data_IF_447507611852
#
_entry.id   IF_447507611852
#
_cell.length_a   1.000
_cell.length_b   1.000
_cell.length_c   1.000
_cell.angle_alpha   90.00
_cell.angle_beta   90.00
_cell.angle_gamma   90.00
#
_symmetry.space_group_name_H-M   'P 1'
#
loop_
_entity.id
_entity.type
_entity.pdbx_description
1 polymer ?
#
# COMPACT_ATOMS: atom_id res chain seq x y z
N UNK A 1 -3.86 6.34 -53.65
CA UNK A 1 -5.83 7.23 -52.99
C UNK A 1 -6.23 6.95 -51.57
N UNK A 2 -7.29 5.56 -51.74
CA UNK A 2 -7.46 5.22 -50.41
C UNK A 2 -6.36 4.85 -49.05
N UNK A 3 -5.21 4.63 -49.21
CA UNK A 3 -4.07 4.42 -48.43
C UNK A 3 -3.93 5.75 -47.75
N UNK A 4 -3.48 6.57 -48.54
CA UNK A 4 -3.32 8.10 -48.00
C UNK A 4 -4.59 8.92 -46.88
N UNK A 5 -5.32 8.44 -47.08
CA UNK A 5 -6.83 8.79 -46.21
C UNK A 5 -6.43 8.26 -44.92
N UNK A 6 -6.38 7.09 -45.36
CA UNK A 6 -5.81 5.90 -44.02
C UNK A 6 -5.10 6.92 -43.12
N UNK A 7 -4.10 7.14 -43.86
CA UNK A 7 -2.57 8.24 -42.80
C UNK A 7 -2.81 9.20 -42.33
N UNK A 8 -3.72 9.70 -42.95
CA UNK A 8 -4.29 11.67 -42.77
C UNK A 8 -5.40 11.32 -41.67
N UNK A 9 -6.01 10.34 -41.34
CA UNK A 9 -6.99 10.16 -40.29
C UNK A 9 -6.37 9.73 -39.62
N UNK A 10 -5.49 9.06 -39.15
CA UNK A 10 -4.15 8.65 -38.09
C UNK A 10 -3.30 9.35 -37.19
N UNK A 11 -3.30 10.68 -38.52
CA UNK A 11 -2.50 11.78 -38.19
C UNK A 11 -3.65 13.02 -37.45
N UNK A 12 -5.23 12.95 -37.93
CA UNK A 12 -5.76 13.71 -37.10
C UNK A 12 -6.07 12.94 -35.66
N UNK A 13 -6.13 11.07 -35.26
CA UNK A 13 -6.32 10.86 -34.56
C UNK A 13 -5.04 11.27 -33.53
N UNK A 14 -3.81 11.69 -33.93
CA UNK A 14 -2.59 11.62 -33.31
C UNK A 14 -2.37 12.64 -32.76
N UNK A 15 -2.96 13.90 -33.48
CA UNK A 15 -3.19 15.21 -33.01
C UNK A 15 -4.26 15.66 -31.89
N UNK A 16 -5.41 14.85 -32.17
CA UNK A 16 -6.19 15.10 -31.44
C UNK A 16 -6.06 14.32 -29.85
N UNK A 17 -5.45 13.12 -29.51
CA UNK A 17 -5.06 12.48 -28.11
C UNK A 17 -3.90 13.46 -28.09
N UNK A 18 -2.52 13.63 -28.48
CA UNK A 18 -1.62 15.09 -27.85
C UNK A 18 -2.69 16.02 -27.37
N UNK A 19 -3.64 16.56 -27.98
CA UNK A 19 -4.12 17.71 -27.73
C UNK A 19 -5.05 17.79 -26.39
N UNK A 20 -5.44 16.59 -26.50
CA UNK A 20 -6.21 16.16 -25.13
C UNK A 20 -5.00 15.71 -23.88
N UNK A 21 -4.19 15.26 -23.99
CA UNK A 21 -3.03 15.35 -23.40
C UNK A 21 -2.06 15.79 -22.91
N UNK A 22 -1.57 16.74 -24.22
CA UNK A 22 -1.11 17.98 -23.89
C UNK A 22 -1.81 19.41 -23.68
N UNK A 23 -3.02 18.98 -23.74
CA UNK A 23 -3.46 20.37 -23.11
C UNK A 23 -3.19 21.05 -21.73
N UNK A 24 -2.84 19.77 -20.79
CA UNK A 24 -2.25 19.91 -19.71
C UNK A 24 -1.05 20.30 -20.32
N UNK A 25 -0.22 20.96 -20.59
CA UNK A 25 1.10 21.62 -20.90
C UNK A 25 1.37 22.26 -19.68
N UNK A 26 1.28 22.38 -18.50
CA UNK A 26 1.51 22.49 -17.37
C UNK A 26 2.88 22.41 -17.39
N UNK A 27 3.48 21.51 -17.50
CA UNK A 27 4.76 21.27 -17.28
C UNK A 27 5.70 22.57 -17.76
N UNK A 28 5.29 23.52 -18.65
CA UNK A 28 5.54 24.67 -19.47
C UNK A 28 5.16 25.87 -18.39
N UNK A 29 4.79 26.28 -17.41
CA UNK A 29 3.88 26.66 -15.90
C UNK A 29 4.40 26.50 -15.09
N UNK A 30 5.53 26.49 -14.20
CA UNK A 30 5.80 26.05 -13.07
C UNK A 30 5.14 26.72 -12.05
N UNK A 31 4.12 27.66 -11.66
CA UNK A 31 3.25 28.25 -11.25
C UNK A 31 2.30 27.38 -10.69
N UNK A 32 1.85 26.29 -12.14
CA UNK A 32 0.36 25.44 -11.92
C UNK A 32 1.06 23.84 -11.59
N UNK A 33 2.63 23.62 -11.66
CA UNK A 33 2.86 22.35 -11.37
C UNK A 33 2.83 21.88 -10.38
N UNK A 34 2.12 22.64 -9.00
CA UNK A 34 1.48 21.97 -7.76
C UNK A 34 0.61 21.19 -8.56
N UNK A 35 -0.48 21.32 -8.98
CA UNK A 35 -2.03 21.13 -9.27
C UNK A 35 -2.04 20.38 -10.43
N UNK A 36 -0.88 19.71 -10.99
CA UNK A 36 -0.69 18.49 -11.76
C UNK A 36 0.01 17.53 -11.41
N UNK A 37 1.12 18.23 -10.59
CA UNK A 37 2.02 17.07 -9.40
C UNK A 37 0.96 16.12 -8.81
N UNK A 38 -0.01 16.61 -7.83
CA UNK A 38 -1.27 16.43 -7.20
C UNK A 38 -2.51 16.44 -7.63
N UNK A 39 -2.92 15.62 -7.97
CA UNK A 39 -4.28 15.07 -8.30
C UNK A 39 -5.64 15.75 -7.75
N UNK A 40 -6.86 16.16 -8.24
CA UNK A 40 -7.62 16.50 -7.86
C UNK A 40 -8.46 15.50 -6.36
N UNK A 41 -9.15 16.38 -5.88
CA UNK A 41 -9.92 14.47 -4.98
C UNK A 41 -11.10 13.81 -5.52
N UNK A 42 -11.25 14.41 -7.38
CA UNK A 42 -12.33 13.89 -8.08
C UNK A 42 -11.45 12.69 -8.97
N UNK A 43 -9.95 13.09 -8.72
CA UNK A 43 -9.12 12.28 -9.44
C UNK A 43 -8.85 12.23 -11.09
N UNK A 44 -9.24 13.50 -11.29
CA UNK A 44 -9.27 13.38 -12.66
C UNK A 44 -8.00 13.71 -13.81
N UNK A 45 -6.30 13.94 -13.22
CA UNK A 45 -5.73 13.75 -13.61
C UNK A 45 -5.13 11.92 -14.00
N UNK A 46 -5.54 11.61 -12.84
CA UNK A 46 -5.67 10.09 -12.80
C UNK A 46 -6.33 8.80 -13.66
N UNK A 47 -7.34 9.48 -14.14
CA UNK A 47 -9.03 9.35 -15.12
C UNK A 47 -8.15 9.60 -16.62
N UNK A 48 -7.83 10.40 -16.44
CA UNK A 48 -6.98 11.21 -18.18
C UNK A 48 -6.28 10.53 -18.59
N UNK A 49 -4.89 9.84 -17.65
CA UNK A 49 -4.01 9.33 -17.87
C UNK A 49 -4.16 7.57 -18.16
N UNK A 50 -5.28 7.95 -17.08
CA UNK A 50 -5.87 5.57 -17.41
C UNK A 50 -6.32 5.71 -18.43
N UNK A 51 -7.14 6.53 -18.69
CA UNK A 51 -7.97 6.51 -20.02
C UNK A 51 -7.05 6.80 -21.47
N UNK A 52 -6.13 7.37 -21.71
CA UNK A 52 -5.44 8.03 -22.66
C UNK A 52 -4.05 6.54 -22.55
N UNK A 53 -3.77 6.30 -22.17
CA UNK A 53 -2.75 4.82 -21.90
C UNK A 53 -3.78 3.66 -22.64
N UNK A 54 -5.01 3.47 -22.17
CA UNK A 54 -5.77 2.00 -22.54
C UNK A 54 -5.95 2.74 -23.89
N UNK A 55 -6.49 4.20 -24.25
CA UNK A 55 -6.29 3.89 -25.62
C UNK A 55 -5.37 3.96 -26.89
N UNK A 56 -4.25 4.75 -26.48
CA UNK A 56 -3.17 4.32 -27.26
C UNK A 56 -2.57 2.86 -27.25
N UNK A 57 -2.72 1.69 -26.24
CA UNK A 57 -2.83 1.08 -26.70
C UNK A 57 -3.03 0.31 -27.45
N UNK A 58 -4.97 0.18 -27.64
CA UNK A 58 -5.25 0.05 -28.42
C UNK A 58 -5.21 0.52 -29.98
N UNK A 59 -5.07 1.72 -30.37
CA UNK A 59 -4.22 2.28 -31.30
C UNK A 59 -3.09 1.89 -31.80
N UNK A 60 -2.41 1.52 -31.09
CA UNK A 60 -1.26 0.94 -31.42
C UNK A 60 -1.43 -0.25 -31.89
N UNK A 61 -2.20 -1.30 -31.53
CA UNK A 61 -2.49 -2.54 -31.92
C UNK A 61 -3.02 -2.54 -33.15
N UNK A 62 -4.36 -1.37 -33.31
CA UNK A 62 -4.98 -1.81 -34.71
C UNK A 62 -4.01 -0.87 -35.69
N UNK A 63 -3.05 -0.27 -35.26
CA UNK A 63 -1.91 0.66 -36.39
C UNK A 63 -0.99 -1.00 -36.47
N UNK A 64 -0.27 -1.46 -35.75
CA UNK A 64 0.19 -2.97 -35.99
C UNK A 64 -0.64 -3.85 -36.90
N UNK A 65 -1.55 -4.09 -36.76
CA UNK A 65 -2.81 -4.86 -37.66
C UNK A 65 -2.68 -4.42 -39.12
N UNK A 66 -3.01 -2.88 -39.56
CA UNK A 66 -3.22 -2.33 -40.11
C UNK A 66 -1.86 -2.65 -41.28
N UNK A 67 -0.59 -2.49 -40.73
CA UNK A 67 0.75 -2.47 -41.34
C UNK A 67 0.85 -3.97 -41.43
N UNK A 68 0.42 -4.92 -40.98
CA UNK A 68 0.70 -6.40 -41.10
C UNK A 68 -0.23 -7.16 -42.30
N UNK A 69 -1.36 -6.06 -42.18
CA UNK A 69 -2.67 -6.71 -43.33
C UNK A 69 -1.99 -6.24 -44.71
N UNK A 70 -0.99 -4.92 -44.69
CA UNK A 70 -0.29 -4.78 -45.81
C UNK A 70 0.29 -5.77 -46.79
N UNK A 71 1.41 -5.82 -45.62
CA UNK A 71 2.40 -6.96 -45.77
C UNK A 71 2.24 -8.29 -46.18
N UNK A 72 0.88 -8.71 -45.72
CA UNK A 72 0.39 -10.24 -45.88
C UNK A 72 -0.58 -9.50 -47.43
N UNK A 73 -0.95 -8.85 -47.34
CA UNK A 73 -1.56 -8.38 -48.78
C UNK A 73 -0.46 -8.35 -49.94
N UNK A 74 0.64 -7.76 -49.70
CA UNK A 74 1.74 -7.41 -50.92
C UNK A 74 2.56 -8.99 -50.79
N UNK A 75 2.84 -9.63 -49.58
CA UNK A 75 3.33 -11.19 -50.31
C UNK A 75 2.37 -11.87 -50.69
N UNK A 76 1.29 -11.71 -50.71
CA UNK A 76 0.47 -12.73 -51.33
C UNK A 76 -0.33 -12.32 -52.62
N UNK A 77 -0.32 -11.22 -52.71
CA UNK A 77 -1.17 -10.51 -54.09
C UNK A 77 -0.43 -10.10 -55.09
N UNK A 78 0.48 -9.14 -54.39
CA UNK A 78 1.72 -8.28 -55.75
C UNK A 78 2.97 -9.17 -55.77
N UNK A 79 3.51 -9.53 -55.00
CA UNK A 79 4.91 -10.43 -55.18
C UNK A 79 4.87 -11.53 -56.62
N UNK A 80 4.14 -12.42 -56.45
CA UNK A 80 3.69 -13.60 -56.98
C UNK A 80 3.14 -12.96 -58.42
N UNK A 81 2.17 -11.53 -58.77
CA UNK A 81 1.83 -11.09 -59.71
C UNK A 81 2.80 -10.62 -60.76
N UNK A 82 4.28 -9.90 -59.95
CA UNK A 82 5.56 -9.62 -60.25
C UNK A 82 6.32 -10.52 -60.98
N UNK A 83 6.11 -11.46 -60.25
CA UNK A 83 7.42 -12.27 -60.50
C UNK A 83 6.59 -13.37 -62.13
N UNK A 84 5.34 -13.04 -62.54
CA UNK A 84 5.07 -13.56 -63.53
C UNK A 84 6.05 -12.99 -64.68
N UNK A 85 6.11 -13.90 -65.85
CA UNK A 85 6.78 -13.02 -66.90
C UNK A 85 5.82 -13.32 -68.26
N UNK A 86 5.36 -12.72 -69.25
CA UNK A 86 4.75 -12.51 -70.02
C UNK A 86 5.78 -12.47 -71.60
N UNK A 87 5.50 -13.20 -72.35
CA UNK A 87 5.96 -13.58 -73.74
C UNK A 87 5.78 -12.53 -74.57
N UNK A 88 7.06 -11.74 -75.07
CA UNK A 88 6.95 -10.58 -76.08
C UNK A 88 6.58 -10.91 -77.33
N UNK A 89 6.10 -12.03 -77.76
CA UNK A 89 5.32 -12.24 -79.29
C UNK A 89 4.01 -12.88 -78.72
N UNK A 90 3.42 -12.12 -77.41
CA UNK A 90 1.47 -12.27 -76.73
C UNK A 90 1.07 -11.24 -77.18
N UNK A 91 -0.23 -11.44 -77.86
CA UNK A 91 -0.89 -10.09 -78.52
C UNK A 91 -1.22 -9.54 -77.23
N UNK A 92 -1.18 -9.81 -75.69
CA UNK A 92 -1.35 -8.91 -74.83
C UNK A 92 0.14 -8.33 -74.18
N UNK A 93 0.53 -8.45 -74.79
CA UNK A 93 2.35 -7.92 -74.08
C UNK A 93 2.53 -6.64 -73.93
N UNK A 94 1.45 -5.60 -74.41
CA UNK A 94 1.24 -4.40 -74.73
C UNK A 94 0.60 -3.93 -72.79
N UNK A 95 -0.49 -4.12 -72.89
CA UNK A 95 -1.51 -3.95 -71.16
C UNK A 95 -1.06 -4.76 -70.23
N UNK A 96 -0.17 -5.65 -70.48
CA UNK A 96 0.86 -6.40 -69.24
C UNK A 96 1.68 -5.38 -68.87
N UNK A 97 2.62 -4.67 -69.77
CA UNK A 97 3.77 -3.77 -69.67
C UNK A 97 2.95 -2.78 -68.71
N UNK A 98 1.74 -2.29 -69.31
CA UNK A 98 1.25 -1.10 -68.86
C UNK A 98 0.43 -1.16 -67.07
N UNK A 99 0.20 -2.56 -66.82
CA UNK A 99 -0.56 -2.94 -65.71
C UNK A 99 0.60 -3.57 -64.72
N UNK A 100 1.96 -3.67 -65.06
CA UNK A 100 3.66 -3.17 -63.97
C UNK A 100 3.75 -2.60 -63.91
N UNK A 101 3.87 -1.14 -64.90
CA UNK A 101 3.77 -0.02 -64.51
C UNK A 101 2.84 1.11 -63.64
N UNK A 102 1.49 0.47 -63.66
CA UNK A 102 0.26 0.75 -62.52
C UNK A 102 0.71 0.05 -61.51
N UNK A 103 1.23 -1.17 -61.38
CA UNK A 103 1.42 -1.81 -59.84
C UNK A 103 2.39 -1.33 -59.45
N UNK A 104 3.75 -0.94 -60.11
CA UNK A 104 4.94 -0.59 -59.10
C UNK A 104 5.01 1.07 -58.99
N UNK A 105 3.57 1.40 -59.69
CA UNK A 105 3.52 3.08 -58.89
C UNK A 105 2.44 2.92 -57.75
N UNK A 106 1.66 1.89 -57.94
CA UNK A 106 0.70 1.49 -56.48
C UNK A 106 1.40 0.83 -55.54
N UNK A 107 2.63 0.24 -55.77
CA UNK A 107 3.51 -0.40 -55.08
C UNK A 107 4.25 0.59 -53.97
N UNK A 108 4.91 1.52 -54.73
CA UNK A 108 5.54 2.79 -54.38
C UNK A 108 4.44 3.62 -53.05
N UNK A 109 3.57 3.92 -53.91
CA UNK A 109 2.54 4.63 -52.80
C UNK A 109 2.37 3.70 -51.39
N UNK A 110 1.76 2.51 -51.37
CA UNK A 110 1.74 1.66 -50.36
C UNK A 110 2.94 1.47 -48.99
N UNK A 111 3.82 1.38 -50.02
CA UNK A 111 5.10 1.52 -49.33
C UNK A 111 5.42 3.23 -48.48
N UNK A 112 5.00 4.05 -49.26
CA UNK A 112 5.45 5.36 -48.71
C UNK A 112 3.81 5.18 -47.37
N UNK A 113 3.02 5.13 -47.67
CA UNK A 113 2.30 4.77 -47.06
C UNK A 113 2.38 4.10 -45.32
N UNK A 114 2.67 3.13 -45.70
CA UNK A 114 3.16 1.99 -44.65
C UNK A 114 4.61 2.37 -44.44
N UNK A 115 5.31 3.28 -44.42
CA UNK A 115 6.32 3.81 -43.74
C UNK A 115 6.22 4.35 -42.67
N UNK A 116 5.29 6.00 -43.18
CA UNK A 116 4.22 7.10 -42.23
C UNK A 116 3.51 6.08 -41.33
N UNK A 117 2.78 5.01 -41.60
CA UNK A 117 2.08 4.03 -40.51
C UNK A 117 3.03 3.72 -38.94
N UNK A 118 4.41 2.99 -39.83
CA UNK A 118 5.31 2.94 -38.75
C UNK A 118 5.99 3.81 -38.22
N UNK A 119 6.00 5.27 -38.74
CA UNK A 119 6.44 6.65 -38.10
C UNK A 119 5.22 7.00 -36.93
N UNK A 120 4.38 6.86 -37.44
CA UNK A 120 2.95 7.15 -36.41
C UNK A 120 2.65 6.43 -35.45
N UNK A 121 3.38 5.01 -35.56
CA UNK A 121 3.28 4.04 -34.86
C UNK A 121 4.23 4.60 -33.41
N UNK A 122 5.69 4.85 -34.02
CA UNK A 122 6.84 4.98 -33.25
C UNK A 122 6.32 6.57 -32.39
N UNK A 123 5.96 7.25 -32.83
CA UNK A 123 5.24 8.64 -31.97
C UNK A 123 4.23 8.16 -31.14
N UNK A 124 3.24 7.22 -31.36
CA UNK A 124 2.35 6.67 -30.18
C UNK A 124 2.78 5.96 -29.54
N UNK A 125 4.25 5.22 -29.17
CA UNK A 125 4.94 4.74 -28.52
C UNK A 125 5.57 5.70 -27.44
N UNK A 126 6.15 6.76 -27.99
CA UNK A 126 6.99 7.79 -27.58
C UNK A 126 5.93 8.57 -26.32
N UNK A 127 4.70 9.05 -26.84
CA UNK A 127 3.60 9.80 -26.08
C UNK A 127 3.32 8.58 -24.97
N UNK A 128 2.96 7.40 -25.14
CA UNK A 128 2.83 6.33 -24.25
C UNK A 128 3.54 6.13 -23.12
N UNK A 129 4.83 5.78 -23.12
CA UNK A 129 5.72 6.26 -22.64
C UNK A 129 6.19 7.10 -21.46
N UNK A 130 6.05 8.51 -22.23
CA UNK A 130 5.59 9.83 -21.52
C UNK A 130 4.29 10.01 -20.50
N UNK A 131 3.46 9.37 -20.95
CA UNK A 131 2.37 9.33 -20.31
C UNK A 131 2.52 8.11 -19.53
N UNK A 132 2.96 7.20 -19.44
CA UNK A 132 2.96 6.39 -17.74
C UNK A 132 4.12 6.85 -17.15
N UNK A 133 5.32 7.53 -17.40
CA UNK A 133 6.35 8.31 -16.54
C UNK A 133 4.95 9.20 -15.90
N UNK A 134 4.24 10.02 -16.62
CA UNK A 134 3.60 11.21 -15.70
C UNK A 134 2.76 10.68 -14.86
N UNK A 135 2.08 9.60 -15.04
CA UNK A 135 1.47 8.80 -14.16
C UNK A 135 2.17 8.42 -13.12
N UNK A 136 2.66 7.66 -13.11
CA UNK A 136 3.88 6.97 -12.14
C UNK A 136 4.50 8.35 -11.79
N UNK A 137 5.10 9.33 -11.92
CA UNK A 137 4.83 10.52 -10.93
C UNK A 137 4.30 11.04 -10.09
N UNK A 138 2.81 11.04 -11.19
CA UNK A 138 1.72 11.72 -10.11
C UNK A 138 1.21 10.97 -8.78
N UNK A 139 1.04 9.49 -9.01
CA UNK A 139 1.08 8.40 -8.01
C UNK A 139 1.85 8.39 -7.28
N UNK A 140 3.39 8.55 -7.22
CA UNK A 140 4.17 8.32 -6.34
C UNK A 140 4.52 10.05 -5.11
N UNK A 141 3.89 11.47 -6.21
CA UNK A 141 3.95 11.94 -5.35
C UNK A 141 2.51 12.28 -4.29
N UNK A 142 1.28 11.64 -5.11
CA UNK A 142 -0.03 11.12 -3.98
C UNK A 142 0.22 10.57 -3.02
N UNK A 143 1.01 9.82 -3.45
CA UNK A 143 1.17 8.53 -1.80
C UNK A 143 2.03 9.40 -1.01
N UNK A 144 2.90 10.19 -1.51
CA UNK A 144 3.83 10.94 -0.32
C UNK A 144 2.48 12.49 0.54
N UNK A 145 2.21 12.37 -0.48
CA UNK A 145 1.22 13.59 -0.20
C UNK A 145 0.18 13.42 1.26
N UNK A 146 -0.34 12.22 0.53
CA UNK A 146 -1.36 11.52 1.35
C UNK A 146 -0.51 10.58 2.67
N UNK A 147 0.39 10.07 2.80
CA UNK A 147 1.43 9.77 3.68
C UNK A 147 1.34 11.26 4.92
N UNK A 148 2.08 11.98 4.45
CA UNK A 148 1.70 13.65 5.25
C UNK A 148 0.96 13.93 5.64
N UNK A 149 -0.12 13.82 5.04
CA UNK A 149 -1.48 14.27 5.41
C UNK A 149 -2.01 13.25 6.59
N UNK A 150 -1.52 11.87 6.38
CA UNK A 150 -2.07 10.89 7.15
C UNK A 150 -1.00 11.19 8.75
N UNK A 151 0.10 11.69 8.80
CA UNK A 151 1.43 11.72 9.28
C UNK A 151 0.37 13.26 10.61
N UNK A 152 -0.24 14.04 9.85
CA UNK A 152 -0.78 14.94 10.26
C UNK A 152 -2.22 15.15 11.36
N UNK A 153 -2.56 14.29 10.30
CA UNK A 153 -3.92 13.58 11.22
C UNK A 153 -3.74 12.61 12.54
N UNK A 154 -2.62 11.87 12.48
CA UNK A 154 -2.43 11.00 13.29
C UNK A 154 -1.22 12.53 14.43
N UNK A 155 -1.22 13.20 14.80
CA UNK A 155 -0.21 14.17 15.02
C UNK A 155 -1.46 14.92 15.83
N UNK A 156 -2.26 15.37 15.13
CA UNK A 156 -3.99 15.94 15.69
C UNK A 156 -4.53 15.28 16.43
N UNK A 157 -4.68 13.89 16.37
CA UNK A 157 -5.37 12.96 17.41
C UNK A 157 -4.82 12.47 18.53
N UNK A 158 -3.29 12.42 18.38
CA UNK A 158 -2.23 12.14 19.45
C UNK A 158 -2.22 13.67 20.48
N UNK A 159 -2.50 14.67 19.97
CA UNK A 159 -2.71 16.35 21.14
C UNK A 159 -3.89 16.06 21.58
N UNK A 160 -5.02 15.69 21.09
CA UNK A 160 -6.24 15.66 21.58
C UNK A 160 -6.43 14.37 22.32
N UNK A 161 -5.79 13.30 22.29
CA UNK A 161 -5.52 12.31 23.64
C UNK A 161 -4.79 12.62 24.34
N UNK A 162 -3.83 13.59 24.41
CA UNK A 162 -3.19 13.75 25.42
C UNK A 162 -3.94 14.80 26.35
N UNK A 163 -4.50 15.56 25.07
CA UNK A 163 -5.20 16.73 26.17
C UNK A 163 -6.87 16.01 27.18
N UNK A 164 -7.62 15.10 26.63
CA UNK A 164 -8.64 14.03 27.03
C UNK A 164 -7.90 13.30 28.49
N UNK A 165 -6.78 12.74 28.00
CA UNK A 165 -5.63 11.84 29.52
C UNK A 165 -5.62 13.15 30.27
N UNK A 166 -5.20 14.03 30.02
CA UNK A 166 -4.75 14.95 31.56
C UNK A 166 -5.94 15.57 31.53
N UNK A 167 -7.29 15.82 30.75
CA UNK A 167 -8.63 16.22 31.91
C UNK A 167 -9.90 15.49 32.36
N UNK A 168 -9.52 14.00 32.23
CA UNK A 168 -10.50 12.91 32.78
C UNK A 168 -10.18 13.13 34.07
N UNK A 169 -8.75 12.74 34.71
CA UNK A 169 -8.83 12.48 36.27
C UNK A 169 -8.99 13.96 37.18
N UNK A 170 -8.49 15.23 36.41
CA UNK A 170 -9.09 16.18 36.81
C UNK A 170 -10.34 16.38 36.83
N UNK A 171 -11.22 16.02 36.13
CA UNK A 171 -12.91 16.00 36.15
C UNK A 171 -12.73 15.25 37.09
N UNK A 172 -12.47 13.95 37.53
CA UNK A 172 -12.81 13.07 38.37
C UNK A 172 -12.62 14.14 39.77
N UNK A 173 -11.27 14.32 39.66
CA UNK A 173 -11.22 15.46 41.11
C UNK A 173 -12.34 16.09 41.71
N UNK A 174 -12.77 17.32 40.34
CA UNK A 174 -13.38 18.52 40.53
C UNK A 174 -15.06 17.73 41.07
N UNK A 175 -15.76 16.34 40.24
CA UNK A 175 -16.65 16.18 40.83
C UNK A 175 -16.31 15.57 41.97
N UNK A 176 -15.56 14.85 42.84
CA UNK A 176 -15.92 14.18 44.17
C UNK A 176 -15.74 15.50 44.83
N UNK A 177 -14.83 16.52 44.53
CA UNK A 177 -14.97 17.80 45.34
C UNK A 177 -16.34 18.38 45.58
N UNK A 178 -17.12 18.33 44.38
CA UNK A 178 -18.61 18.84 44.23
C UNK A 178 -19.92 17.76 45.02
N UNK A 179 -19.21 17.06 45.65
CA UNK A 179 -20.02 15.84 46.23
C UNK A 179 -20.30 16.11 47.33
N UNK A 180 -18.64 15.74 47.84
CA UNK A 180 -18.39 15.82 49.20
C UNK A 180 -18.55 17.20 50.51
N UNK A 181 -18.51 17.73 50.90
CA UNK A 181 -18.41 18.63 51.91
C UNK A 181 -17.48 18.78 53.01
N UNK A 182 -17.35 17.12 53.35
CA UNK A 182 -16.69 16.85 54.77
C UNK A 182 -15.62 16.62 54.85
N UNK A 183 -14.31 16.75 53.10
CA UNK A 183 -13.52 16.84 53.21
C UNK A 183 -12.89 18.00 53.68
N UNK A 184 -11.28 18.29 53.80
CA UNK A 184 -10.80 19.43 54.02
C UNK A 184 -10.42 19.78 52.96
N UNK A 185 -10.96 20.80 52.76
CA UNK A 185 -10.38 21.55 51.18
C UNK A 185 -8.86 21.67 50.87
N UNK A 186 -8.00 21.98 52.25
CA UNK A 186 -7.04 21.81 51.91
C UNK A 186 -6.27 20.69 51.36
N UNK A 187 -6.75 19.53 52.19
CA UNK A 187 -6.33 18.16 51.60
C UNK A 187 -6.92 17.60 50.36
N UNK A 188 -7.92 18.46 49.92
CA UNK A 188 -8.23 18.01 48.23
C UNK A 188 -7.34 18.83 47.42
N UNK A 189 -7.24 20.13 47.82
CA UNK A 189 -6.79 20.69 46.61
C UNK A 189 -5.20 20.09 47.05
N UNK A 190 -4.42 19.67 47.51
CA UNK A 190 -2.57 19.18 47.68
C UNK A 190 -2.93 17.69 46.83
N UNK A 191 -4.20 17.19 47.29
CA UNK A 191 -4.51 15.68 46.39
C UNK A 191 -4.44 16.24 44.71
N UNK A 192 -5.26 17.22 44.74
CA UNK A 192 -5.61 17.64 42.81
C UNK A 192 -4.18 18.22 42.30
N UNK A 193 -3.43 18.95 42.62
CA UNK A 193 -2.03 19.24 42.73
C UNK A 193 -1.36 17.89 41.99
N UNK A 194 -1.16 17.15 43.27
CA UNK A 194 -0.14 16.00 42.97
C UNK A 194 -0.90 15.35 42.16
N UNK A 195 -2.44 14.85 41.76
CA UNK A 195 -2.95 13.84 40.71
C UNK A 195 -2.33 14.48 39.57
N UNK A 196 -2.81 16.15 39.23
CA UNK A 196 -2.06 17.13 37.95
C UNK A 196 -0.93 17.07 37.46
N UNK A 197 -0.04 16.76 38.44
CA UNK A 197 1.25 17.01 38.77
C UNK A 197 1.86 15.72 37.52
N UNK A 198 1.30 14.68 38.23
CA UNK A 198 1.42 13.17 37.78
C UNK A 198 1.38 12.37 36.92
N UNK A 199 -0.11 13.11 36.49
CA UNK A 199 -0.61 12.93 34.99
C UNK A 199 -0.21 13.66 34.16
N UNK A 200 0.30 14.93 34.59
CA UNK A 200 1.39 15.89 33.21
C UNK A 200 2.13 15.06 33.14
N UNK A 201 3.69 14.79 33.80
CA UNK A 201 4.52 13.93 33.94
C UNK A 201 4.22 12.73 32.98
N UNK A 202 3.34 11.85 33.19
CA UNK A 202 3.16 10.73 32.59
C UNK A 202 2.91 11.10 31.07
N UNK A 203 1.59 11.84 30.97
CA UNK A 203 1.47 11.76 29.42
C UNK A 203 2.63 12.12 28.57
N UNK A 204 3.37 13.59 29.36
CA UNK A 204 4.78 14.55 28.20
C UNK A 204 5.67 13.53 27.85
N UNK A 205 5.56 12.38 29.24
CA UNK A 205 6.88 11.57 29.27
C UNK A 205 6.61 10.00 28.43
N UNK A 206 5.09 10.03 28.07
CA UNK A 206 4.73 8.58 27.65
C UNK A 206 4.72 7.54 27.21
N UNK A 207 5.94 8.13 25.69
CA UNK A 207 6.83 7.59 24.96
C UNK A 207 7.79 6.99 25.95
N UNK A 208 8.68 7.40 26.48
CA UNK A 208 9.87 7.20 27.58
C UNK A 208 9.11 5.88 28.69
N UNK A 209 7.77 6.35 28.98
CA UNK A 209 7.45 5.38 30.38
C UNK A 209 7.11 4.16 29.11
N UNK A 210 6.70 4.08 28.35
CA UNK A 210 6.88 3.20 27.11
C UNK A 210 7.71 2.22 26.79
N UNK A 211 8.55 2.97 26.46
CA UNK A 211 10.26 2.50 26.08
C UNK A 211 10.86 1.53 27.79
N UNK A 212 10.77 2.58 28.74
CA UNK A 212 10.96 1.21 29.84
C UNK A 212 10.15 0.89 30.37
N UNK A 213 8.72 0.34 30.30
CA UNK A 213 7.57 -0.50 30.23
C UNK A 213 7.75 -1.60 29.42
N UNK A 214 8.61 -1.32 28.42
CA UNK A 214 8.48 -2.84 27.51
C UNK A 214 10.20 -3.03 27.40
N UNK A 215 11.37 -2.05 28.30
CA UNK A 215 12.43 -2.79 28.98
C UNK A 215 12.17 -3.30 29.76
N UNK A 216 11.53 -3.24 30.40
CA UNK A 216 11.40 -4.30 31.77
C UNK A 216 10.34 -5.36 31.54
N UNK A 217 9.65 -5.37 30.90
CA UNK A 217 8.99 -6.35 29.78
C UNK A 217 9.04 -7.17 29.43
N UNK A 218 10.02 -6.54 28.78
CA UNK A 218 10.77 -7.54 27.32
C UNK A 218 12.09 -9.17 28.17
N UNK A 219 12.26 -8.70 29.42
CA UNK A 219 13.19 -10.12 30.18
C UNK A 219 11.76 -11.28 30.76
N UNK A 220 11.00 -10.18 30.96
CA UNK A 220 10.11 -11.07 31.70
C UNK A 220 8.72 -11.95 30.84
N UNK A 221 8.80 -11.35 29.77
CA UNK A 221 8.24 -12.32 28.45
C UNK A 221 8.85 -13.25 27.52
N UNK A 222 10.64 -13.20 27.80
CA UNK A 222 11.13 -14.00 27.11
C UNK A 222 11.35 -15.15 28.02
N UNK A 223 11.31 -15.03 29.37
CA UNK A 223 11.01 -16.08 30.47
C UNK A 223 9.63 -17.21 30.22
N UNK A 224 8.76 -16.18 30.49
CA UNK A 224 7.66 -16.82 30.08
C UNK A 224 7.35 -17.57 28.68
N UNK A 225 7.82 -17.28 27.58
CA UNK A 225 7.43 -17.83 26.52
C UNK A 225 8.62 -19.01 26.60
N UNK A 226 9.53 -19.52 26.88
CA UNK A 226 10.89 -20.37 27.32
C UNK A 226 9.60 -21.20 28.44
N UNK A 227 9.21 -20.99 29.33
CA UNK A 227 8.55 -21.64 30.12
C UNK A 227 6.96 -22.67 29.69
N UNK A 228 6.37 -21.83 28.19
CA UNK A 228 5.47 -22.06 27.90
C UNK A 228 5.56 -23.26 27.04
N UNK A 229 6.63 -22.99 26.35
CA UNK A 229 7.21 -24.01 25.17
C UNK A 229 7.51 -25.45 26.15
N UNK A 230 8.10 -25.41 27.16
CA UNK A 230 8.07 -26.42 28.16
C UNK A 230 6.66 -27.14 28.72
N UNK A 231 6.15 -26.40 28.84
CA UNK A 231 4.60 -26.92 29.82
C UNK A 231 3.54 -27.67 28.47
N UNK A 232 3.88 -28.95 28.67
CA UNK A 232 2.53 -29.54 27.11
C UNK A 232 1.66 -29.07 27.10
N UNK A 233 0.86 -28.40 27.97
CA UNK A 233 -0.54 -27.74 28.35
C UNK A 233 0.00 -26.14 26.79
N UNK A 234 0.51 -25.49 27.01
CA UNK A 234 1.02 -24.91 26.61
C UNK A 234 1.88 -24.75 25.10
N UNK A 235 2.97 -25.94 25.15
CA UNK A 235 3.42 -25.58 24.03
C UNK A 235 3.71 -25.47 22.41
N UNK A 236 2.22 -25.93 22.15
CA UNK A 236 1.93 -25.22 20.71
C UNK A 236 2.00 -24.30 20.53
N UNK A 237 1.04 -23.03 21.42
CA UNK A 237 1.26 -21.51 22.03
C UNK A 237 2.24 -21.01 21.93
N UNK A 238 3.51 -21.31 22.81
CA UNK A 238 4.65 -21.28 23.08
C UNK A 238 5.93 -21.16 21.81
N UNK A 239 5.53 -22.05 21.03
CA UNK A 239 6.09 -21.90 19.46
C UNK A 239 5.57 -21.28 18.69
N UNK A 240 4.20 -20.99 19.11
CA UNK A 240 3.65 -19.77 18.17
C UNK A 240 4.51 -18.63 18.51
N UNK A 241 4.32 -18.09 19.52
CA UNK A 241 5.04 -16.71 20.06
C UNK A 241 6.36 -17.12 19.93
N UNK A 242 6.92 -18.11 20.02
CA UNK A 242 8.95 -17.53 19.60
C UNK A 242 8.77 -17.60 17.55
N UNK A 243 7.97 -18.20 17.03
CA UNK A 243 8.12 -18.28 15.76
C UNK A 243 8.04 -16.38 15.72
N UNK A 244 7.11 -16.02 15.61
CA UNK A 244 7.06 -14.31 15.39
C UNK A 244 8.05 -13.72 15.89
N UNK A 245 8.87 -14.31 17.22
CA UNK A 245 9.87 -13.21 17.52
C UNK A 245 11.75 -13.38 16.20
N UNK A 246 10.95 -14.49 15.21
CA UNK A 246 12.05 -14.52 14.24
C UNK A 246 11.68 -13.63 12.69
N UNK A 247 9.86 -13.63 12.52
CA UNK A 247 10.05 -13.14 11.32
C UNK A 247 8.88 -12.11 11.81
N UNK A 248 9.12 -10.44 11.27
CA UNK A 248 8.68 -9.40 11.10
C UNK A 248 7.38 -9.20 10.74
N UNK A 249 6.66 -10.05 9.60
CA UNK A 249 5.86 -10.00 8.87
C UNK A 249 4.57 -10.24 8.61
N UNK A 250 3.80 -9.51 9.05
CA UNK A 250 2.24 -9.50 8.53
C UNK A 250 1.29 -10.57 8.78
N UNK A 251 1.11 -11.83 9.65
CA UNK A 251 0.19 -12.14 10.23
C UNK A 251 0.09 -12.05 11.85
N UNK A 252 -1.49 -11.78 11.55
CA UNK A 252 -2.16 -11.26 13.07
C UNK A 252 -1.55 -12.27 14.38
N UNK A 253 -0.99 -11.25 15.36
CA UNK A 253 0.35 -11.93 15.95
C UNK A 253 -0.82 -12.31 17.50
N UNK A 254 -0.55 -13.43 18.15
CA UNK A 254 -1.79 -13.71 18.93
C UNK A 254 -1.86 -13.22 20.65
N UNK A 255 -2.71 -12.65 20.85
CA UNK A 255 -2.85 -11.90 21.76
C UNK A 255 -2.36 -11.97 22.91
N UNK A 256 -1.56 -10.64 23.53
CA UNK A 256 -0.42 -11.01 24.60
C UNK A 256 -1.01 -11.77 25.93
N UNK A 257 -2.05 -11.25 25.62
CA UNK A 257 -3.18 -11.09 27.30
C UNK A 257 -2.92 -12.51 27.28
N UNK A 258 -2.98 -13.72 26.60
CA UNK A 258 -2.70 -15.33 26.81
C UNK A 258 -1.62 -15.55 27.89
N UNK A 259 -0.66 -14.55 27.53
CA UNK A 259 0.73 -14.67 28.61
C UNK A 259 0.54 -14.12 30.00
N UNK A 260 -0.51 -12.81 29.92
CA UNK A 260 -1.10 -12.43 31.17
C UNK A 260 -1.52 -13.72 32.24
N UNK A 261 -2.30 -14.33 31.52
CA UNK A 261 -3.41 -15.12 31.94
C UNK A 261 -2.83 -16.67 32.25
N UNK A 262 -1.72 -16.84 30.84
CA UNK A 262 -0.60 -18.14 31.84
C UNK A 262 0.30 -17.64 32.90
N UNK A 263 0.73 -16.12 33.18
CA UNK A 263 1.45 -15.85 34.14
C UNK A 263 0.49 -15.57 35.71
N UNK A 264 -0.75 -15.99 35.45
CA UNK A 264 -1.97 -15.77 36.56
C UNK A 264 -2.04 -17.14 36.99
N UNK A 265 -2.30 -17.61 35.89
CA UNK A 265 -2.55 -19.63 36.13
C UNK A 265 -1.38 -20.24 36.94
N UNK A 266 -0.02 -19.75 36.54
CA UNK A 266 1.27 -20.05 37.46
C UNK A 266 1.36 -19.71 38.92
N UNK A 267 0.80 -18.37 39.22
CA UNK A 267 0.76 -17.80 40.19
C UNK A 267 0.04 -18.73 40.95
N UNK A 268 -1.50 -18.73 40.90
CA UNK A 268 -2.13 -19.46 41.29
C UNK A 268 -1.46 -21.05 41.93
N UNK A 269 -1.10 -21.62 40.85
CA UNK A 269 -0.60 -22.95 41.17
C UNK A 269 0.36 -23.18 42.06
N UNK A 270 1.09 -21.96 42.49
CA UNK A 270 2.34 -22.05 43.38
C UNK A 270 1.75 -21.67 44.17
N UNK A 271 0.59 -20.66 44.65
CA UNK A 271 0.15 -20.42 45.83
C UNK A 271 -0.68 -21.58 46.47
N UNK A 272 -2.00 -22.40 45.26
CA UNK A 272 -1.95 -23.54 45.85
C UNK A 272 -1.39 -25.02 46.65
N UNK A 273 -0.04 -24.79 46.01
CA UNK A 273 1.10 -25.76 46.12
C UNK A 273 1.76 -25.36 47.76
N UNK A 274 1.87 -24.02 48.09
CA UNK A 274 2.69 -23.65 49.29
C UNK A 274 1.13 -23.47 50.22
N UNK A 275 0.37 -23.39 49.88
CA UNK A 275 -1.05 -23.36 51.03
C UNK A 275 -1.09 -25.03 51.35
N UNK A 276 -1.31 -25.82 50.22
CA UNK A 276 -1.33 -27.70 50.66
C UNK A 276 0.30 -28.40 51.40
N UNK A 277 1.20 -27.67 51.16
CA UNK A 277 2.15 -27.72 52.39
C UNK A 277 2.52 -27.07 53.52
N UNK A 278 1.97 -25.93 53.95
CA UNK A 278 1.62 -25.50 54.59
C UNK A 278 0.09 -25.75 55.52
N UNK A 279 -0.54 -26.44 55.01
CA UNK A 279 -1.91 -27.34 55.77
C UNK A 279 -1.26 -28.94 55.84
N UNK A 280 -0.25 -29.10 55.34
CA UNK A 280 0.58 -30.54 55.13
C UNK A 280 1.59 -30.87 56.62
N UNK A 281 1.80 -29.39 56.81
CA UNK A 281 2.90 -29.07 58.18
C UNK A 281 1.96 -28.83 59.20
N UNK A 282 1.06 -28.11 59.02
CA UNK A 282 0.43 -28.06 60.16
C UNK A 282 -0.53 -29.15 61.00
N UNK A 283 -0.92 -29.96 60.01
CA UNK A 283 -1.60 -31.08 60.62
C UNK A 283 -0.20 -32.30 60.83
N UNK A 284 1.07 -32.36 60.78
CA UNK A 284 2.08 -32.86 61.33
C UNK A 284 2.43 -32.56 62.59
N UNK A 285 2.46 -30.90 62.87
CA UNK A 285 2.66 -30.76 64.11
C UNK A 285 1.58 -30.86 64.73
N UNK A 286 0.54 -30.77 64.93
CA UNK A 286 -0.95 -31.17 65.60
C UNK A 286 -0.92 -32.82 65.71
N UNK A 287 -0.23 -33.66 64.98
CA UNK A 287 0.12 -35.20 65.09
C UNK A 287 1.17 -35.35 65.86
N UNK A 288 2.13 -34.41 66.51
CA UNK A 288 3.58 -34.38 67.07
C UNK A 288 2.80 -33.87 68.37
N UNK A 289 2.23 -33.27 69.00
CA UNK A 289 1.63 -32.62 70.11
C UNK A 289 0.55 -33.83 71.00
N UNK A 290 -0.41 -34.13 70.06
CA UNK A 290 -1.13 -35.62 70.41
C UNK A 290 -0.02 -36.62 71.23
N UNK A 291 1.01 -37.07 70.31
CA UNK A 291 1.29 -38.63 70.56
C UNK A 291 2.44 -38.04 72.14
N UNK A 292 2.68 -36.13 72.41
CA UNK A 292 3.58 -36.40 73.53
C UNK A 292 3.10 -36.54 74.90
N UNK A 293 2.05 -36.91 74.66
CA UNK A 293 1.29 -37.39 76.32
C UNK A 293 0.92 -38.47 77.11
N UNK A 294 1.60 -39.63 76.35
CA UNK A 294 1.29 -40.98 76.74
C UNK A 294 2.30 -41.71 77.09
N UNK A 295 3.63 -40.71 77.59
CA UNK A 295 5.06 -41.33 78.02
C UNK A 295 5.25 -40.53 79.42
#
# INVERSE_FOLDING_TARGET
>A
MALALVVLLWRGVLEYVQYRVNSSNVLNQADRLQDVLFDDDTFSNSKLYFWAINLIHELIKLLDDSIQQWTLYRSQAVTPWKDRKASKADDNYYWYQKSQEALASAEQQGEEACTELESLKREFQEDLERIIIMRDGLFNANAVMESRSSTRLGENVKLLTFVSISFLPLGLCVAIWSVNESYSRASLAVVTVIVAAVTYILTLNLNNVIWGLRKLYAPVRRDLILVMTEDPSWEDLGRRFQAFERFKTGHRQPLEWVILRFFFKRLLRVHLQVLYILRAWATKKKRSDVGGSEA
#
